data_IF_057180348146
#
_entry.id   IF_057180348146
#
_cell.length_a   1.000
_cell.length_b   1.000
_cell.length_c   1.000
_cell.angle_alpha   90.00
_cell.angle_beta   90.00
_cell.angle_gamma   90.00
#
_symmetry.space_group_name_H-M   'P 1'
#
loop_
_entity.id
_entity.type
_entity.pdbx_description
1 polymer ?
#
# COMPACT_ATOMS: atom_id res chain seq x y z
N UNK A 1 2.88 -18.55 24.89
CA UNK A 1 2.60 -17.61 24.07
C UNK A 1 4.12 -16.48 23.81
N UNK A 2 5.07 -17.04 24.21
CA UNK A 2 5.97 -16.69 23.46
C UNK A 2 6.91 -16.90 22.19
N UNK A 3 6.08 -18.05 21.95
CA UNK A 3 6.47 -18.39 20.69
C UNK A 3 5.43 -17.80 19.42
N UNK A 4 4.36 -17.59 19.94
CA UNK A 4 3.17 -16.82 18.76
C UNK A 4 3.71 -15.42 18.29
N UNK A 5 4.52 -14.92 19.55
CA UNK A 5 5.02 -13.54 19.14
C UNK A 5 6.65 -13.46 18.33
N UNK A 6 7.42 -14.89 18.40
CA UNK A 6 8.17 -15.37 17.64
C UNK A 6 7.93 -15.64 16.07
N UNK A 7 6.68 -15.91 15.92
CA UNK A 7 6.00 -16.47 13.90
C UNK A 7 5.22 -15.13 13.68
N UNK A 8 5.03 -14.09 14.55
CA UNK A 8 4.49 -13.29 14.02
C UNK A 8 5.14 -11.91 13.11
N UNK A 9 6.15 -11.74 12.69
CA UNK A 9 6.75 -10.86 12.04
C UNK A 9 7.31 -11.63 10.33
N UNK A 10 6.96 -13.14 10.49
CA UNK A 10 7.04 -13.61 9.58
C UNK A 10 5.98 -13.98 8.99
N UNK A 11 4.82 -14.19 9.85
CA UNK A 11 3.11 -13.89 9.59
C UNK A 11 2.98 -12.33 8.33
N UNK A 12 3.46 -11.48 9.32
CA UNK A 12 3.51 -10.21 8.60
C UNK A 12 4.39 -10.16 7.91
N UNK A 13 5.06 -10.60 7.28
CA UNK A 13 5.88 -10.93 5.89
C UNK A 13 5.32 -11.18 4.78
N UNK A 14 4.63 -12.46 5.69
CA UNK A 14 3.83 -12.91 4.21
C UNK A 14 2.42 -12.45 3.78
N UNK A 15 1.64 -11.52 4.75
CA UNK A 15 0.66 -10.94 4.86
C UNK A 15 1.17 -9.42 4.03
N UNK A 16 2.06 -8.91 4.28
CA UNK A 16 2.66 -7.70 3.83
C UNK A 16 2.45 -7.53 2.22
N UNK A 17 2.71 -8.26 1.32
CA UNK A 17 2.04 -8.06 -0.49
C UNK A 17 0.92 -8.05 -0.88
N UNK A 18 0.04 -8.31 0.29
CA UNK A 18 -1.92 -7.91 -0.31
C UNK A 18 -1.93 -6.47 0.68
N UNK A 19 -1.62 -6.33 1.13
CA UNK A 19 -1.80 -4.80 2.09
C UNK A 19 -0.98 -4.09 1.20
N UNK A 20 -0.08 -3.84 0.16
CA UNK A 20 0.42 -3.07 -0.98
C UNK A 20 -0.86 -3.73 -2.36
N UNK A 21 -1.67 -3.89 -1.97
CA UNK A 21 -3.00 -3.76 -3.17
C UNK A 21 -2.61 -2.63 -3.93
N UNK A 22 -2.11 -1.93 -4.88
CA UNK A 22 -2.28 -0.73 -6.03
C UNK A 22 -3.52 -0.59 -6.33
N UNK A 23 -3.69 0.51 -6.10
CA UNK A 23 -5.53 0.75 -5.97
C UNK A 23 -5.64 1.12 -7.63
N UNK A 24 -6.06 0.05 -8.18
CA UNK A 24 -5.91 -0.21 -9.70
C UNK A 24 -6.59 1.30 -10.18
N UNK A 25 -6.22 1.78 -11.11
CA UNK A 25 -6.51 3.19 -11.80
C UNK A 25 -6.11 4.66 -11.45
N UNK A 26 -5.55 4.72 -9.88
CA UNK A 26 -5.06 5.27 -9.33
C UNK A 26 -4.49 6.37 -10.66
N UNK A 27 -4.43 7.45 -11.31
CA UNK A 27 -3.81 8.22 -12.02
C UNK A 27 -3.48 9.70 -11.59
N UNK A 28 -2.36 9.66 -11.57
CA UNK A 28 -1.14 11.10 -11.46
C UNK A 28 -1.33 12.05 -12.40
N UNK A 29 -2.03 13.19 -12.04
CA UNK A 29 -1.50 14.07 -13.34
C UNK A 29 -0.61 15.37 -12.62
N UNK A 30 0.85 15.89 -13.16
CA UNK A 30 1.02 17.27 -12.40
C UNK A 30 0.30 18.57 -13.26
N UNK A 31 0.10 18.86 -11.92
CA UNK A 31 -0.07 20.89 -12.11
C UNK A 31 1.47 21.90 -12.51
N UNK A 32 0.46 22.70 -13.49
CA UNK A 32 1.39 23.93 -13.41
C UNK A 32 1.78 24.69 -11.92
N UNK A 33 2.65 25.07 -11.48
CA UNK A 33 2.97 25.83 -10.69
C UNK A 33 3.87 24.27 -9.41
N UNK A 34 3.40 23.45 -9.56
CA UNK A 34 4.01 22.23 -9.19
C UNK A 34 2.67 21.73 -8.09
N UNK A 35 3.00 20.27 -7.72
CA UNK A 35 1.93 19.58 -7.19
C UNK A 35 1.63 18.32 -8.66
N UNK A 36 0.93 17.22 -7.34
CA UNK A 36 0.24 16.47 -8.33
C UNK A 36 -1.73 16.41 -8.08
N UNK A 37 -2.06 16.02 -9.32
CA UNK A 37 -3.38 15.37 -9.20
C UNK A 37 -3.54 14.12 -8.98
N UNK A 38 -4.65 13.73 -8.00
CA UNK A 38 -4.88 12.37 -8.36
C UNK A 38 -6.21 12.11 -8.52
N UNK A 39 -6.58 11.26 -9.44
CA UNK A 39 -8.13 10.68 -10.03
C UNK A 39 -8.18 9.19 -9.37
N UNK A 40 -8.90 8.77 -8.59
CA UNK A 40 -9.58 7.71 -8.32
C UNK A 40 -10.64 7.35 -9.35
N UNK A 41 -10.32 5.89 -10.34
CA UNK A 41 -11.68 5.45 -10.86
C UNK A 41 -12.64 5.65 -9.72
N UNK A 42 -14.14 6.22 -10.44
CA UNK A 42 -14.83 5.97 -10.09
C UNK A 42 -15.61 4.68 -10.78
#
# INVERSE_FOLDING_TARGET
MRRLLSVAPVLLWLVTPLAFAQLPGITSQPLPGGGQSWSLPV
#
